data_IF_390474720806
#
_entry.id   IF_390474720806
#
_cell.length_a   1.000
_cell.length_b   1.000
_cell.length_c   1.000
_cell.angle_alpha   90.00
_cell.angle_beta   90.00
_cell.angle_gamma   90.00
#
_symmetry.space_group_name_H-M   'P 1'
#
loop_
_entity.id
_entity.type
_entity.pdbx_description
1 polymer ?
#
# COMPACT_ATOMS: atom_id res chain seq x y z
N UNK A 1 -18.76 1.48 8.10
CA UNK A 1 -18.18 3.11 7.08
C UNK A 1 -16.51 2.78 6.76
N UNK A 2 -16.16 2.83 5.57
CA UNK A 2 -14.50 2.67 5.17
C UNK A 2 -13.73 3.37 5.89
N UNK A 3 -12.07 2.51 6.10
CA UNK A 3 -11.77 3.45 6.92
C UNK A 3 -10.98 4.34 6.04
N UNK A 4 -10.81 5.46 5.90
CA UNK A 4 -10.02 6.95 5.22
C UNK A 4 -8.79 6.49 5.17
N UNK A 5 -8.00 6.70 6.37
CA UNK A 5 -6.88 6.04 6.21
C UNK A 5 -6.49 4.56 5.51
N UNK A 6 -7.00 3.79 5.94
CA UNK A 6 -7.09 2.58 4.74
C UNK A 6 -7.11 3.18 3.57
N UNK A 7 -7.68 4.00 2.81
CA UNK A 7 -8.39 3.84 1.65
C UNK A 7 -7.05 4.88 1.03
N UNK A 8 -6.56 5.51 1.72
CA UNK A 8 -5.62 6.83 1.04
C UNK A 8 -3.73 5.92 1.28
N UNK A 9 -3.43 4.88 2.27
CA UNK A 9 -2.55 3.92 2.54
C UNK A 9 -2.87 3.00 0.83
N UNK A 10 -3.93 2.42 -0.03
CA UNK A 10 -4.42 1.82 -0.41
C UNK A 10 -3.88 2.60 -2.24
N UNK A 11 -4.44 3.77 -2.13
CA UNK A 11 -4.28 4.93 -3.25
C UNK A 11 -2.37 5.03 -3.35
N UNK A 12 -1.92 5.30 -2.13
CA UNK A 12 -0.69 5.60 -2.35
C UNK A 12 0.64 4.31 -2.76
N UNK A 13 0.04 3.60 -2.33
CA UNK A 13 1.03 1.84 -3.13
C UNK A 13 0.23 1.46 -4.31
N UNK A 14 -0.40 1.58 -4.66
CA UNK A 14 -1.13 1.53 -6.11
C UNK A 14 -0.20 2.86 -6.92
N UNK A 15 -0.40 3.85 -6.28
CA UNK A 15 0.10 4.92 -7.23
C UNK A 15 1.84 5.07 -7.63
N UNK A 16 2.44 4.45 -6.24
CA UNK A 16 3.59 4.14 -6.45
C UNK A 16 4.19 2.98 -7.20
N UNK A 17 3.20 2.18 -7.24
CA UNK A 17 3.53 0.60 -7.84
C UNK A 17 3.84 0.61 -9.28
N UNK A 18 2.40 1.86 -10.06
CA UNK A 18 2.79 2.32 -11.12
C UNK A 18 3.57 3.01 -11.81
N UNK A 19 4.34 4.15 -10.75
CA UNK A 19 5.29 4.75 -11.14
C UNK A 19 6.74 3.91 -11.15
N UNK A 20 6.43 2.46 -10.53
CA UNK A 20 7.69 1.90 -10.49
C UNK A 20 7.60 0.84 -11.75
N UNK A 21 6.37 1.11 -12.63
CA UNK A 21 6.26 0.26 -13.79
C UNK A 21 5.89 -1.26 -13.54
N UNK A 22 5.61 -1.80 -12.22
CA UNK A 22 5.10 -3.21 -11.90
C UNK A 22 3.76 -3.51 -12.34
N UNK A 23 3.42 -4.40 -12.36
CA UNK A 23 1.95 -4.58 -12.04
C UNK A 23 1.36 -5.31 -11.18
N UNK A 24 0.67 -6.08 -10.33
CA UNK A 24 -0.19 -6.08 -9.19
C UNK A 24 0.63 -7.18 -9.31
N UNK A 25 0.62 -8.44 -9.98
CA UNK A 25 1.53 -9.84 -10.33
C UNK A 25 3.00 -9.58 -9.77
N UNK A 26 3.81 -8.72 -10.43
CA UNK A 26 4.97 -8.57 -10.29
C UNK A 26 5.38 -8.14 -8.93
N UNK A 27 4.14 -6.91 -8.08
CA UNK A 27 4.77 -6.59 -7.09
C UNK A 27 4.64 -8.13 -5.74
N UNK A 28 3.23 -8.75 -6.30
CA UNK A 28 2.81 -9.55 -5.61
C UNK A 28 4.26 -10.52 -5.24
N UNK A 29 4.70 -11.10 -6.04
CA UNK A 29 5.95 -11.80 -6.35
C UNK A 29 7.04 -11.47 -6.01
N UNK A 30 7.27 -10.11 -5.84
CA UNK A 30 8.34 -9.55 -5.02
C UNK A 30 8.44 -9.66 -3.28
N UNK A 31 7.05 -9.74 -2.74
CA UNK A 31 7.11 -9.69 -1.51
C UNK A 31 6.24 -11.23 -1.40
N UNK A 32 6.30 -11.95 -2.15
CA UNK A 32 6.04 -13.21 -1.41
C UNK A 32 4.08 -13.37 -1.36
N UNK A 33 3.28 -12.84 -1.95
CA UNK A 33 1.87 -12.61 -1.80
C UNK A 33 1.38 -13.31 -2.77
N UNK A 34 0.03 -13.66 -2.52
CA UNK A 34 -0.80 -13.66 -3.87
C UNK A 34 -0.98 -12.15 -4.35
N UNK A 35 -1.37 -12.27 -5.97
CA UNK A 35 -1.69 -11.14 -6.93
C UNK A 35 -3.46 -10.73 -6.49
N UNK A 36 -3.99 -11.64 -5.70
CA UNK A 36 -5.38 -10.85 -4.93
C UNK A 36 -5.13 -10.60 -3.82
N UNK A 37 -3.64 -10.65 -3.05
CA UNK A 37 -3.69 -9.44 -2.27
C UNK A 37 -3.21 -8.53 -2.24
N UNK A 38 -2.70 -7.83 -3.38
CA UNK A 38 -2.46 -6.43 -3.61
C UNK A 38 -3.53 -5.86 -4.41
N UNK A 39 -4.51 -6.87 -5.35
CA UNK A 39 -5.56 -6.04 -5.41
C UNK A 39 -6.70 -5.62 -4.72
N UNK A 40 -6.98 -6.55 -3.55
CA UNK A 40 -7.54 -6.40 -2.08
C UNK A 40 -6.92 -5.17 -1.08
N UNK A 41 -5.86 -5.21 -1.14
CA UNK A 41 -4.71 -3.92 -0.65
C UNK A 41 -5.15 -2.69 -1.69
N UNK A 42 -5.01 -2.78 -2.75
CA UNK A 42 -5.04 -1.15 -3.66
C UNK A 42 -6.25 -1.01 -3.45
N UNK A 43 -7.48 -1.77 -3.47
CA UNK A 43 -8.93 -1.91 -3.24
C UNK A 43 -9.45 -0.72 -1.99
N UNK A 44 -8.46 -0.78 -1.02
CA UNK A 44 -9.04 -1.33 0.41
C UNK A 44 -10.10 -2.20 0.41
N UNK A 45 -9.70 -3.53 0.66
CA UNK A 45 -10.40 -4.13 0.74
C UNK A 45 -9.97 -5.27 1.63
N UNK A 46 -8.71 -4.90 1.73
CA UNK A 46 -8.02 -5.55 2.99
C UNK A 46 -7.05 -4.90 3.13
N UNK A 47 -6.63 -4.63 4.78
CA UNK A 47 -5.87 -3.81 5.43
C UNK A 47 -4.16 -4.52 5.69
N UNK A 48 -3.45 -4.27 5.03
CA UNK A 48 -1.92 -4.69 5.33
C UNK A 48 -1.68 -5.02 6.31
N UNK A 49 -0.56 -5.87 6.70
CA UNK A 49 0.57 -5.96 7.80
C UNK A 49 1.38 -5.11 7.80
N UNK A 50 1.77 -4.35 8.79
CA UNK A 50 2.93 -3.34 8.53
C UNK A 50 4.14 -4.26 8.06
N UNK A 51 4.39 -5.40 7.84
CA UNK A 51 5.24 -5.93 7.45
C UNK A 51 5.16 -5.80 6.06
N UNK A 52 4.02 -6.01 5.70
CA UNK A 52 3.34 -6.16 4.32
C UNK A 52 3.78 -4.75 3.74
N UNK A 53 3.52 -3.85 4.22
CA UNK A 53 3.77 -2.27 3.84
C UNK A 53 5.47 -2.21 3.97
N UNK A 54 6.18 -2.80 4.89
CA UNK A 54 7.06 -2.17 4.70
C UNK A 54 7.87 -3.19 3.27
N UNK A 55 7.88 -4.38 3.44
CA UNK A 55 7.92 -5.18 2.14
C UNK A 55 7.74 -3.96 1.06
N UNK A 56 6.65 -3.71 0.83
CA UNK A 56 6.34 -2.95 -0.37
C UNK A 56 7.05 -1.61 -0.51
N UNK A 57 7.37 -1.13 0.53
CA UNK A 57 7.85 -0.34 0.47
C UNK A 57 9.24 0.02 0.44
N UNK A 58 10.34 -1.35 0.15
CA UNK A 58 11.62 -1.80 -0.15
C UNK A 58 11.84 -2.05 -1.33
N UNK A 59 10.54 -2.77 -2.00
CA UNK A 59 10.25 -3.01 -3.27
C UNK A 59 10.37 -2.02 -4.84
N UNK A 60 9.34 -0.84 -3.48
CA UNK A 60 9.45 0.53 -4.50
C UNK A 60 10.31 1.09 -4.15
N UNK A 61 11.17 0.46 -3.40
CA UNK A 61 12.71 2.13 -3.47
C UNK A 61 12.12 2.76 -2.76
N UNK A 62 11.00 3.08 -1.64
CA UNK A 62 10.36 4.60 -1.10
C UNK A 62 10.63 4.46 0.29
N UNK A 63 11.10 5.79 0.87
CA UNK A 63 10.79 5.83 2.48
C UNK A 63 9.29 5.54 2.61
N UNK A 64 8.87 4.53 3.69
CA UNK A 64 7.89 3.88 4.21
C UNK A 64 6.88 5.21 4.52
N UNK A 65 7.51 6.34 4.65
CA UNK A 65 6.53 7.96 5.02
C UNK A 65 5.64 7.92 3.42
N UNK A 66 6.42 7.80 2.57
CA UNK A 66 5.30 7.83 1.56
C UNK A 66 4.53 7.27 1.31
N UNK A 67 4.56 5.87 1.94
CA UNK A 67 3.14 5.09 1.99
C UNK A 67 2.26 5.47 2.51
N UNK A 68 2.25 6.42 3.57
CA UNK A 68 1.59 7.00 4.70
C UNK A 68 1.10 8.41 4.68
N UNK A 69 1.50 9.10 3.38
CA UNK A 69 1.45 10.66 3.06
C UNK A 69 -0.35 10.58 2.82
N UNK A 70 -0.10 12.09 3.39
CA UNK A 70 -1.34 12.38 3.85
C UNK A 70 -2.96 11.38 4.65
N UNK A 71 -2.36 10.74 5.39
CA UNK A 71 -2.64 10.31 6.15
C UNK A 71 -2.33 11.05 7.19
N UNK A 72 -3.51 11.75 8.00
CA UNK A 72 -3.18 12.54 9.77
C UNK A 72 -3.91 11.82 10.65
N UNK A 73 -3.58 11.76 11.30
CA UNK A 73 -4.16 10.80 12.67
C UNK A 73 -5.63 12.13 12.68
N UNK A 74 -6.69 12.24 12.71
CA UNK A 74 -7.96 13.36 13.62
C UNK A 74 -7.51 13.20 14.89
N UNK A 75 -6.83 13.73 15.66
CA UNK A 75 -7.01 14.49 16.70
C UNK A 75 -7.08 15.69 16.70
N UNK A 76 -8.33 16.23 15.94
CA UNK A 76 -9.03 17.05 16.97
C UNK A 76 -8.81 17.07 17.98
N UNK A 77 -7.80 18.00 18.35
CA UNK A 77 -8.41 18.44 19.88
C UNK A 77 -9.17 19.69 20.15
#
# INVERSE_FOLDING_TARGET
MKDSRNTKLALNIKAERIRKGLTQFMLAEKINVSESTISLIERALQTPSVFVVYDIANVLEIDINELFKGISSEKSV
#
